data_IF_221118452621
#
_entry.id   IF_221118452621
#
_cell.length_a   1.000
_cell.length_b   1.000
_cell.length_c   1.000
_cell.angle_alpha   90.00
_cell.angle_beta   90.00
_cell.angle_gamma   90.00
#
_symmetry.space_group_name_H-M   'P 1'
#
loop_
_entity.id
_entity.type
_entity.pdbx_description
1 polymer ?
#
# COMPACT_ATOMS: atom_id res chain seq x y z
N UNK A 1 -51.96 62.64 5.29
CA UNK A 1 -50.70 63.75 5.29
C UNK A 1 -49.78 63.26 5.14
N UNK A 2 -48.73 62.87 4.28
CA UNK A 2 -47.32 62.41 4.38
C UNK A 2 -46.49 61.11 4.96
N UNK A 3 -46.20 60.27 3.77
CA UNK A 3 -45.71 59.06 4.31
C UNK A 3 -44.31 59.35 4.55
N UNK A 4 -43.20 58.69 4.90
CA UNK A 4 -41.87 59.31 5.72
C UNK A 4 -40.79 58.95 4.50
N UNK A 5 -40.16 59.68 4.21
CA UNK A 5 -38.86 59.64 3.01
C UNK A 5 -37.92 58.93 4.00
N UNK A 6 -37.48 57.60 3.53
CA UNK A 6 -36.42 56.97 3.43
C UNK A 6 -35.18 57.23 2.84
N UNK A 7 -34.35 57.19 3.30
CA UNK A 7 -32.85 57.79 2.86
C UNK A 7 -31.82 56.70 1.68
N UNK A 8 -31.68 57.46 0.74
CA UNK A 8 -30.51 56.75 -0.40
C UNK A 8 -29.24 56.03 0.43
N UNK A 9 -29.02 54.88 0.06
CA UNK A 9 -27.52 54.44 0.42
C UNK A 9 -26.89 53.69 -0.85
N UNK A 10 -26.34 54.21 -2.21
CA UNK A 10 -25.68 53.92 -3.22
C UNK A 10 -24.27 53.34 -2.34
N UNK A 11 -24.27 51.79 -2.18
CA UNK A 11 -23.05 50.82 -1.73
C UNK A 11 -23.14 50.52 -3.53
N UNK A 12 -21.45 51.25 -4.18
CA UNK A 12 -20.84 50.51 -4.80
C UNK A 12 -20.40 49.45 -5.13
N UNK A 13 -20.67 48.78 -6.34
CA UNK A 13 -20.28 47.61 -6.56
C UNK A 13 -18.75 47.92 -6.95
N UNK A 14 -17.83 47.28 -5.78
CA UNK A 14 -16.39 47.40 -5.69
C UNK A 14 -15.64 46.02 -5.48
N UNK A 15 -14.95 45.66 -6.77
CA UNK A 15 -13.86 44.47 -6.48
C UNK A 15 -13.91 42.90 -7.26
N UNK A 16 -14.15 42.84 -8.38
CA UNK A 16 -13.72 41.50 -8.59
C UNK A 16 -12.41 41.68 -8.21
N UNK A 17 -11.80 41.18 -7.29
CA UNK A 17 -10.36 40.16 -6.90
C UNK A 17 -10.50 39.08 -7.17
N UNK A 18 -9.92 38.62 -8.44
CA UNK A 18 -8.88 37.68 -8.70
C UNK A 18 -9.06 36.50 -7.89
N UNK A 19 -9.85 35.55 -8.07
CA UNK A 19 -9.45 34.40 -7.65
C UNK A 19 -8.37 33.56 -8.21
N UNK A 20 -7.08 33.39 -7.10
CA UNK A 20 -6.21 33.08 -6.98
C UNK A 20 -6.41 31.54 -7.00
N UNK A 21 -6.76 30.88 -8.20
CA UNK A 21 -6.75 29.76 -8.84
C UNK A 21 -5.31 28.42 -7.81
N UNK A 22 -5.53 28.54 -6.64
CA UNK A 22 -4.22 27.30 -6.51
C UNK A 22 -4.49 26.81 -7.14
N UNK A 23 -3.28 26.25 -8.62
CA UNK A 23 -3.08 24.73 -8.85
C UNK A 23 -2.56 24.44 -7.99
N UNK A 24 -3.14 23.54 -7.13
CA UNK A 24 -2.39 21.93 -6.59
C UNK A 24 -2.56 21.01 -7.48
N UNK A 25 -1.11 20.94 -7.67
CA UNK A 25 -0.75 20.03 -8.57
C UNK A 25 -1.12 18.62 -7.47
N UNK A 26 -2.07 17.74 -7.73
CA UNK A 26 -2.31 16.52 -7.14
C UNK A 26 -1.03 15.68 -6.96
N UNK A 27 -0.64 14.89 -5.85
CA UNK A 27 -0.50 14.06 -5.40
C UNK A 27 -1.05 13.26 -6.76
N UNK A 28 -0.15 12.69 -7.55
CA UNK A 28 -0.46 11.37 -8.45
C UNK A 28 -0.74 10.22 -7.60
N UNK A 29 -2.47 9.76 -7.69
CA UNK A 29 -3.18 8.80 -6.94
C UNK A 29 -3.14 7.81 -7.99
N UNK A 30 -2.13 6.70 -8.49
CA UNK A 30 -2.21 6.05 -8.72
C UNK A 30 -3.38 4.53 -8.41
N UNK A 31 -3.75 4.05 -9.35
CA UNK A 31 -4.85 3.12 -8.92
C UNK A 31 -4.01 2.18 -7.84
N UNK A 32 -4.97 2.28 -7.38
CA UNK A 32 -4.92 0.67 -6.03
C UNK A 32 -5.63 -0.48 -6.82
N UNK A 33 -3.60 -1.16 -7.30
CA UNK A 33 -3.84 -2.67 -7.97
C UNK A 33 -3.92 -3.38 -6.76
N UNK A 34 -4.66 -4.37 -6.68
CA UNK A 34 -4.08 -4.95 -5.66
C UNK A 34 -3.07 -6.43 -6.36
N UNK A 35 -2.63 -5.92 -6.32
CA UNK A 35 -1.20 -6.38 -6.48
C UNK A 35 -0.80 -7.36 -5.33
N UNK A 36 -0.98 -8.61 -5.46
CA UNK A 36 -0.24 -9.78 -4.47
C UNK A 36 1.12 -9.55 -4.85
N UNK A 37 2.02 -10.51 -4.15
CA UNK A 37 3.71 -10.72 -4.50
C UNK A 37 3.49 -10.93 -6.04
N UNK A 38 4.57 -9.44 -6.51
CA UNK A 38 4.96 -8.82 -7.77
C UNK A 38 5.49 -10.31 -8.89
N UNK A 39 6.36 -10.79 -8.01
CA UNK A 39 7.33 -11.85 -8.55
C UNK A 39 6.84 -13.10 -8.99
N UNK A 40 5.31 -13.22 -8.28
CA UNK A 40 4.37 -14.47 -8.74
C UNK A 40 3.87 -13.69 -9.97
N UNK A 41 3.40 -13.16 -10.56
CA UNK A 41 2.68 -12.68 -11.42
C UNK A 41 2.73 -13.53 -12.88
N UNK A 42 1.45 -14.12 -13.05
CA UNK A 42 1.35 -15.06 -14.13
C UNK A 42 1.29 -16.25 -13.82
N UNK A 43 1.48 -17.16 -12.66
CA UNK A 43 1.46 -18.29 -12.04
C UNK A 43 0.12 -18.77 -11.90
N UNK A 44 -0.25 -20.10 -12.85
CA UNK A 44 -2.08 -20.36 -13.24
C UNK A 44 -2.18 -21.06 -11.22
N UNK A 45 -1.50 -21.34 -10.41
CA UNK A 45 -1.46 -22.21 -9.23
C UNK A 45 -2.20 -20.82 -8.22
N UNK A 46 -1.42 -20.01 -8.73
CA UNK A 46 -1.38 -18.63 -7.54
C UNK A 46 -2.52 -18.15 -7.02
N UNK A 47 -3.76 -18.33 -7.41
CA UNK A 47 -5.07 -18.00 -6.95
C UNK A 47 -4.87 -19.17 -6.11
N UNK A 48 -5.12 -20.79 -6.40
CA UNK A 48 -5.34 -21.85 -5.15
C UNK A 48 -4.51 -21.39 -3.66
N UNK A 49 -3.14 -21.11 -3.98
CA UNK A 49 -2.19 -20.74 -2.80
C UNK A 49 -2.48 -19.70 -2.02
N UNK A 50 -3.05 -18.82 -2.70
CA UNK A 50 -3.75 -17.08 -2.01
C UNK A 50 -4.64 -18.13 -1.39
N UNK A 51 -5.65 -18.66 -1.74
CA UNK A 51 -6.74 -19.21 -1.03
C UNK A 51 -6.72 -19.63 0.06
N UNK A 52 -5.70 -20.94 0.14
CA UNK A 52 -5.07 -21.60 1.14
C UNK A 52 -4.29 -20.34 2.10
N UNK A 53 -3.54 -19.66 2.11
CA UNK A 53 -3.24 -18.80 2.97
C UNK A 53 -3.89 -17.68 3.42
N UNK A 54 -4.84 -17.88 2.89
CA UNK A 54 -6.19 -16.96 3.28
C UNK A 54 -6.75 -17.68 4.26
N UNK A 55 -7.18 -18.89 4.15
CA UNK A 55 -7.94 -19.65 4.91
C UNK A 55 -7.81 -19.94 6.26
N UNK A 56 -5.63 -20.56 5.87
CA UNK A 56 -5.48 -20.32 7.43
C UNK A 56 -5.09 -19.15 7.82
N UNK A 57 -4.97 -17.86 7.41
CA UNK A 57 -4.93 -16.76 8.07
C UNK A 57 -6.44 -16.73 8.85
N UNK A 58 -7.44 -17.00 8.20
CA UNK A 58 -8.76 -16.40 9.01
C UNK A 58 -9.11 -17.23 10.31
N UNK A 59 -8.69 -18.92 10.00
CA UNK A 59 -8.53 -19.72 11.18
C UNK A 59 -7.79 -19.33 12.06
N UNK A 60 -6.11 -18.92 12.02
CA UNK A 60 -5.30 -18.34 13.06
C UNK A 60 -5.90 -16.87 13.98
N UNK A 61 -6.74 -16.03 13.14
CA UNK A 61 -7.07 -14.97 13.41
C UNK A 61 -8.19 -15.11 14.52
N UNK A 62 -9.25 -16.62 14.18
CA UNK A 62 -10.43 -16.68 14.74
C UNK A 62 -9.89 -17.70 16.53
N UNK A 63 -8.64 -17.78 15.97
CA UNK A 63 -8.04 -18.48 17.31
C UNK A 63 -7.00 -17.43 17.87
N UNK A 64 -7.03 -16.28 17.88
CA UNK A 64 -6.15 -14.98 18.33
C UNK A 64 -4.68 -15.21 17.73
N UNK A 65 -4.42 -15.82 17.15
CA UNK A 65 -3.08 -15.69 16.58
C UNK A 65 -2.65 -15.43 15.25
N UNK A 66 -3.30 -14.65 14.83
CA UNK A 66 -3.42 -14.21 13.34
C UNK A 66 -1.62 -13.19 13.21
N UNK A 67 -1.03 -13.56 12.16
CA UNK A 67 0.10 -12.67 11.91
C UNK A 67 0.34 -12.24 11.09
N UNK A 68 1.11 -11.49 10.14
CA UNK A 68 0.77 -10.89 8.84
C UNK A 68 1.86 -12.10 8.30
N UNK A 69 1.56 -12.63 6.67
CA UNK A 69 1.95 -13.46 5.59
C UNK A 69 2.29 -12.45 4.78
N UNK A 70 3.95 -12.99 4.70
CA UNK A 70 4.68 -12.58 3.18
C UNK A 70 4.03 -12.96 1.72
N UNK A 71 3.67 -14.15 1.71
CA UNK A 71 3.10 -14.64 0.76
C UNK A 71 1.30 -13.85 0.10
N UNK A 72 1.30 -13.28 0.94
CA UNK A 72 -0.17 -12.48 0.85
C UNK A 72 0.19 -11.15 0.66
N UNK A 73 1.44 -10.85 0.93
CA UNK A 73 1.83 -9.03 0.98
C UNK A 73 2.61 -9.13 -0.27
N UNK A 74 2.56 -7.46 -0.70
CA UNK A 74 2.92 -6.97 -2.16
C UNK A 74 4.90 -7.43 -1.62
N UNK A 75 5.17 -7.31 -2.72
CA UNK A 75 7.02 -7.53 -2.47
C UNK A 75 7.52 -6.33 -1.99
N UNK A 76 6.96 -5.14 -1.90
CA UNK A 76 7.72 -3.80 -1.11
C UNK A 76 7.23 -3.90 -0.01
N UNK A 77 6.17 -4.41 0.75
CA UNK A 77 5.26 -4.65 1.70
C UNK A 77 7.03 -5.49 2.76
N UNK A 78 6.92 -6.58 2.43
CA UNK A 78 7.90 -7.95 2.63
C UNK A 78 8.96 -6.95 2.73
N UNK A 79 9.84 -6.75 1.93
CA UNK A 79 10.95 -5.79 2.08
C UNK A 79 10.93 -5.07 2.95
N UNK A 80 9.95 -4.06 3.25
CA UNK A 80 9.99 -2.85 4.56
C UNK A 80 9.84 -4.07 5.88
N UNK A 81 8.99 -5.01 6.08
CA UNK A 81 8.60 -5.72 7.13
C UNK A 81 9.66 -6.31 7.61
N UNK A 82 10.84 -7.46 6.32
CA UNK A 82 11.77 -7.28 6.88
C UNK A 82 12.79 -6.20 7.47
N UNK A 83 13.05 -5.36 6.91
CA UNK A 83 14.18 -4.15 7.29
C UNK A 83 13.67 -3.84 8.58
N UNK A 84 12.26 -4.11 8.92
CA UNK A 84 12.02 -3.39 10.27
C UNK A 84 12.23 -4.62 11.17
N UNK A 85 12.34 -5.94 10.98
CA UNK A 85 12.48 -7.29 11.93
C UNK A 85 11.30 -7.68 12.30
N UNK A 86 10.45 -7.05 11.27
CA UNK A 86 8.99 -8.07 11.81
C UNK A 86 8.63 -8.93 11.05
N UNK A 87 9.86 -9.98 10.68
CA UNK A 87 9.90 -11.02 10.15
C UNK A 87 9.63 -12.53 11.35
N UNK A 88 9.33 -13.69 11.01
CA UNK A 88 9.75 -14.50 11.86
C UNK A 88 11.25 -15.12 11.49
N UNK A 89 11.92 -14.38 11.72
CA UNK A 89 13.13 -14.96 11.05
C UNK A 89 13.71 -15.67 11.93
N UNK A 90 13.23 -17.26 12.15
CA UNK A 90 13.85 -17.97 13.30
C UNK A 90 15.27 -18.54 12.47
N UNK A 91 16.49 -19.18 13.52
CA UNK A 91 17.50 -19.16 13.20
C UNK A 91 17.59 -20.49 12.32
N UNK A 92 16.58 -21.35 12.20
CA UNK A 92 16.54 -22.73 11.19
C UNK A 92 16.43 -21.92 9.54
N UNK A 93 15.58 -20.75 10.01
CA UNK A 93 14.79 -20.29 8.21
C UNK A 93 16.09 -18.92 7.81
N UNK A 94 17.07 -19.06 8.41
CA UNK A 94 18.33 -18.19 8.19
C UNK A 94 19.13 -19.41 7.73
N UNK A 95 19.63 -20.23 8.63
CA UNK A 95 20.51 -21.19 7.96
C UNK A 95 20.20 -22.02 6.83
N UNK A 96 18.83 -21.93 6.30
CA UNK A 96 17.89 -22.36 5.02
C UNK A 96 18.59 -21.27 3.92
N UNK A 97 17.93 -19.98 4.32
CA UNK A 97 18.60 -19.31 3.48
C UNK A 97 19.56 -18.96 3.10
N UNK A 98 20.86 -19.35 3.73
CA UNK A 98 22.07 -19.12 3.93
C UNK A 98 22.39 -20.71 2.89
N UNK A 99 22.33 -21.68 2.75
CA UNK A 99 22.23 -22.76 2.13
C UNK A 99 21.73 -22.77 0.79
N UNK A 100 20.71 -21.81 0.45
CA UNK A 100 20.55 -21.69 -0.63
C UNK A 100 21.12 -20.61 -1.32
N UNK A 101 21.73 -19.43 -0.98
CA UNK A 101 22.40 -18.67 -1.27
C UNK A 101 24.01 -19.15 -1.33
N UNK A 102 24.59 -19.96 -1.08
CA UNK A 102 25.44 -20.94 -1.36
C UNK A 102 25.33 -21.94 -2.62
N UNK A 103 24.09 -22.33 -2.63
CA UNK A 103 23.51 -23.22 -3.89
C UNK A 103 23.70 -22.52 -5.03
N UNK A 104 22.97 -21.12 -4.90
CA UNK A 104 22.90 -20.32 -6.23
C UNK A 104 24.12 -19.55 -6.66
N UNK A 105 25.23 -19.73 -5.47
CA UNK A 105 26.46 -19.27 -5.62
C UNK A 105 27.37 -20.27 -6.75
N UNK A 106 27.47 -21.33 -5.91
CA UNK A 106 27.81 -22.50 -6.69
C UNK A 106 27.18 -22.72 -8.32
N UNK A 107 26.30 -22.15 -8.54
CA UNK A 107 25.88 -21.98 -9.84
C UNK A 107 26.07 -21.36 -10.53
N UNK A 108 26.92 -20.49 -10.46
CA UNK A 108 27.18 -18.98 -10.97
C UNK A 108 28.36 -19.44 -11.12
N UNK A 109 29.58 -20.13 -10.20
CA UNK A 109 30.57 -20.40 -10.27
C UNK A 109 31.14 -21.35 -11.75
N UNK A 110 29.76 -22.31 -11.82
CA UNK A 110 29.73 -23.26 -12.24
C UNK A 110 29.59 -23.35 -14.30
N UNK A 111 28.84 -22.03 -14.07
CA UNK A 111 28.74 -21.57 -15.66
C UNK A 111 29.64 -20.52 -16.31
#
# INVERSE_FOLDING_TARGET
MSALRNLTFATRRGSLASYHLSQRAGIQTSAARLSGKESKLGHEDRAKEVEEHKEDLLKKQKEGKGHWKEPLASDSESIIKADRGEIDATDETIKKLQKETEKIAGQYEKK
#
